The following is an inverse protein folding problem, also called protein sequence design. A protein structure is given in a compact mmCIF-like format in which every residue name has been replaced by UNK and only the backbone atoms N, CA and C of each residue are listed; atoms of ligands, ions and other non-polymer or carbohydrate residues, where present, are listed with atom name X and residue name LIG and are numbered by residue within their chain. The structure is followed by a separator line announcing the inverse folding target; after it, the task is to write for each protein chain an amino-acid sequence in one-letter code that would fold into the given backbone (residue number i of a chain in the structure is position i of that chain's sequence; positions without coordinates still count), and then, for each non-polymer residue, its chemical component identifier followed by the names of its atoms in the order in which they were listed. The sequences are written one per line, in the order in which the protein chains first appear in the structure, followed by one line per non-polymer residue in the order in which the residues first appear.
data_IF_724999692184
#
_entry.id   IF_724999692184
#
_cell.length_a   1.000
_cell.length_b   1.000
_cell.length_c   1.000
_cell.angle_alpha   90.00
_cell.angle_beta   90.00
_cell.angle_gamma   90.00
#
_symmetry.space_group_name_H-M   'P 1'
#
loop_
_entity.id
_entity.type
_entity.pdbx_description
1 polymer ?
#
# COMPACT_ATOMS: atom_id res chain seq x y z
N UNK A 1 -42.13 -0.09 19.22
CA UNK A 1 -41.12 -1.02 19.84
C UNK A 1 -40.81 -1.72 18.65
N UNK A 2 -41.34 -1.66 17.42
CA UNK A 2 -40.63 -2.06 16.19
C UNK A 2 -39.65 -0.98 15.70
N UNK A 3 -40.25 0.36 15.75
CA UNK A 3 -39.20 1.62 14.59
C UNK A 3 -37.82 1.79 15.46
N UNK A 4 -37.32 1.72 17.21
CA UNK A 4 -35.87 1.19 17.68
C UNK A 4 -35.26 0.25 17.19
N UNK A 5 -36.35 -1.03 16.88
CA UNK A 5 -35.67 -1.95 16.11
C UNK A 5 -35.15 -1.71 14.49
N UNK A 6 -36.17 -1.32 14.30
CA UNK A 6 -35.53 -1.10 12.48
C UNK A 6 -34.18 -0.47 12.36
N UNK A 7 -34.25 0.60 13.01
CA UNK A 7 -33.40 1.67 13.31
C UNK A 7 -31.85 1.50 13.90
N UNK A 8 -32.17 0.60 14.84
CA UNK A 8 -30.56 -0.37 15.12
C UNK A 8 -30.17 -0.97 13.87
N UNK A 9 -31.10 -1.98 13.59
CA UNK A 9 -30.39 -2.94 12.01
C UNK A 9 -30.04 -1.81 10.90
N UNK A 10 -30.85 -1.04 10.67
CA UNK A 10 -30.19 0.25 9.37
C UNK A 10 -28.91 1.03 9.99
N UNK A 11 -28.84 1.50 11.26
CA UNK A 11 -27.75 2.00 11.55
C UNK A 11 -26.62 0.93 11.67
N UNK A 12 -26.51 0.05 12.27
CA UNK A 12 -25.49 -0.93 12.18
C UNK A 12 -25.20 -1.95 10.79
N UNK A 13 -25.89 -2.08 9.72
CA UNK A 13 -25.83 -2.08 8.50
C UNK A 13 -25.19 -0.87 7.63
N UNK A 14 -25.02 0.49 7.94
CA UNK A 14 -24.55 1.55 7.59
C UNK A 14 -22.93 1.78 7.92
N UNK A 15 -23.25 1.21 9.42
CA UNK A 15 -21.71 0.83 9.65
C UNK A 15 -21.25 0.26 9.23
N UNK A 16 -21.48 -1.16 9.18
CA UNK A 16 -21.06 -2.29 8.34
C UNK A 16 -20.50 -1.81 7.08
N UNK A 17 -21.60 -1.10 5.84
CA UNK A 17 -21.04 -0.63 4.69
C UNK A 17 -19.87 0.12 4.50
N UNK A 18 -19.94 1.30 5.60
CA UNK A 18 -18.74 2.49 5.31
C UNK A 18 -17.73 2.06 5.70
N UNK A 19 -17.86 0.93 6.95
CA UNK A 19 -16.73 -0.06 7.17
C UNK A 19 -15.57 -0.75 6.10
N UNK A 20 -16.32 -1.33 5.31
CA UNK A 20 -16.88 -2.10 3.98
C UNK A 20 -15.91 -1.36 3.33
N UNK A 21 -16.52 0.05 3.19
CA UNK A 21 -15.42 0.94 2.00
C UNK A 21 -14.55 1.18 2.08
N UNK A 22 -14.41 1.68 3.39
CA UNK A 22 -13.30 1.99 3.82
C UNK A 22 -11.71 0.78 4.09
N UNK A 23 -11.74 -0.69 4.09
CA UNK A 23 -11.17 -1.22 3.90
C UNK A 23 -10.88 -1.61 2.50
N UNK A 24 -12.06 -1.68 1.81
CA UNK A 24 -11.70 -1.85 -0.01
C UNK A 24 -10.94 -0.51 -0.89
N UNK A 25 -10.68 0.47 0.11
CA UNK A 25 -9.88 1.77 -0.33
C UNK A 25 -8.66 1.74 0.08
N UNK A 26 -8.19 1.25 0.91
CA UNK A 26 -7.19 0.43 1.73
C UNK A 26 -6.30 -0.66 0.63
N UNK A 27 -7.12 -1.68 1.02
CA UNK A 27 -6.65 -2.81 0.05
C UNK A 27 -6.51 -2.34 -1.22
N UNK A 28 -7.19 -1.22 -2.01
CA UNK A 28 -6.84 -1.11 -3.66
C UNK A 28 -5.12 -0.03 -3.60
N UNK A 29 -4.85 0.77 -2.77
CA UNK A 29 -3.72 1.36 -2.42
C UNK A 29 -2.56 0.31 -1.99
N UNK A 30 -3.05 -0.72 -1.16
CA UNK A 30 -1.78 -1.77 -1.17
C UNK A 30 -1.68 -2.52 -2.63
N UNK A 31 -2.39 -2.86 -3.38
CA UNK A 31 -2.64 -3.31 -4.53
C UNK A 31 -1.71 -3.17 -5.66
N UNK A 32 -2.06 -1.45 -5.65
CA UNK A 32 -1.55 -0.80 -6.49
C UNK A 32 0.01 -0.50 -6.06
N UNK A 33 0.49 -0.38 -4.64
CA UNK A 33 1.43 -0.29 -4.19
C UNK A 33 2.72 -1.75 -4.12
N UNK A 34 2.04 -3.20 -4.07
CA UNK A 34 2.54 -4.04 -3.99
C UNK A 34 2.83 -4.36 -5.55
N UNK A 35 2.45 -3.94 -6.48
CA UNK A 35 2.46 -4.03 -7.99
C UNK A 35 3.16 -3.00 -8.58
N UNK A 36 3.66 -2.06 -7.76
CA UNK A 36 4.80 -1.17 -8.04
C UNK A 36 6.20 -1.69 -7.99
N UNK A 37 6.87 -1.97 -8.93
CA UNK A 37 8.19 -2.51 -9.28
C UNK A 37 8.96 -1.11 -10.00
N UNK A 38 9.19 -0.70 -9.05
CA UNK A 38 10.28 0.53 -9.39
C UNK A 38 11.58 0.18 -8.95
N UNK A 39 12.64 0.44 -9.84
CA UNK A 39 13.92 -0.01 -9.18
C UNK A 39 13.94 0.88 -7.96
N UNK A 40 14.75 -0.21 -7.06
CA UNK A 40 14.96 0.54 -5.47
C UNK A 40 16.49 1.61 -5.38
N UNK A 41 16.21 2.66 -5.42
CA UNK A 41 17.33 3.62 -5.45
C UNK A 41 17.90 3.86 -4.25
N UNK A 42 18.91 3.21 -4.04
CA UNK A 42 19.52 3.78 -2.78
C UNK A 42 20.81 4.38 -3.29
N UNK A 43 20.65 5.95 -2.42
CA UNK A 43 21.65 6.62 -2.68
C UNK A 43 22.57 6.33 -1.09
N UNK A 44 23.58 6.37 -1.85
CA UNK A 44 24.72 5.80 -1.30
C UNK A 44 25.79 7.05 -1.43
N UNK A 45 26.29 8.18 -0.38
CA UNK A 45 27.03 8.92 -0.51
C UNK A 45 28.71 8.54 0.02
N UNK A 46 29.68 8.92 -1.00
CA UNK A 46 31.13 8.58 -0.69
C UNK A 46 31.12 9.74 0.80
N UNK A 47 32.74 9.64 1.38
CA UNK A 47 33.24 10.26 2.61
C UNK A 47 33.78 12.02 1.79
N UNK A 48 33.64 11.59 0.24
CA UNK A 48 33.37 13.25 -0.48
C UNK A 48 32.63 14.03 -1.00
N UNK A 49 31.30 13.33 -0.34
CA UNK A 49 29.92 13.15 -1.11
C UNK A 49 29.86 13.59 -1.90
N UNK A 50 30.11 12.77 -2.84
CA UNK A 50 30.08 12.20 -4.33
C UNK A 50 28.84 11.26 -4.59
N UNK A 51 27.65 11.53 -5.17
CA UNK A 51 26.99 10.44 -5.61
C UNK A 51 27.50 8.95 -6.52
N UNK A 52 27.29 8.11 -5.76
CA UNK A 52 28.18 6.94 -5.95
C UNK A 52 26.60 6.31 -6.61
N UNK A 53 26.43 6.28 -8.31
CA UNK A 53 25.05 5.68 -9.13
C UNK A 53 25.29 4.44 -8.42
N UNK A 54 24.49 3.91 -7.45
CA UNK A 54 24.66 2.17 -7.19
C UNK A 54 24.06 1.58 -8.73
N UNK A 55 24.43 1.11 -9.61
CA UNK A 55 24.82 0.67 -11.07
C UNK A 55 24.80 -0.91 -10.62
N UNK A 56 24.80 -1.53 -9.40
CA UNK A 56 25.13 -2.95 -9.34
C UNK A 56 24.41 -3.82 -8.86
N UNK A 57 23.07 -3.72 -8.99
CA UNK A 57 21.92 -4.79 -8.48
C UNK A 57 21.67 -5.48 -10.03
N UNK A 58 21.96 -5.09 -11.55
CA UNK A 58 21.36 -5.47 -12.54
C UNK A 58 22.74 -6.51 -13.03
N UNK A 59 24.05 -6.66 -11.85
CA UNK A 59 24.96 -7.86 -12.81
C UNK A 59 24.85 -8.65 -11.66
N UNK A 60 23.82 -8.96 -10.82
CA UNK A 60 23.56 -10.29 -10.12
C UNK A 60 22.28 -10.89 -10.73
N UNK A 61 21.65 -10.30 -11.57
CA UNK A 61 20.72 -11.04 -11.98
C UNK A 61 21.30 -12.32 -13.38
N UNK A 62 22.59 -11.75 -13.67
CA UNK A 62 22.68 -12.74 -15.31
C UNK A 62 23.81 -13.76 -15.12
N UNK A 63 23.76 -14.54 -13.44
CA UNK A 63 24.42 -15.32 -13.23
C UNK A 63 23.68 -16.44 -12.19
N UNK A 64 22.63 -16.65 -12.96
CA UNK A 64 21.91 -17.91 -13.13
C UNK A 64 21.48 -18.78 -13.97
#
# INVERSE_FOLDING_TARGET
MFGKFIDNITTCFNFSVFHFYILSFFLLIFLCACGYKDIPFYETKDVNNSTIEIKKFQTMESEI
#
